data_IF_212595010239
#
_entry.id   IF_212595010239
#
_cell.length_a   1.000
_cell.length_b   1.000
_cell.length_c   1.000
_cell.angle_alpha   90.00
_cell.angle_beta   90.00
_cell.angle_gamma   90.00
#
_symmetry.space_group_name_H-M   'P 1'
#
loop_
_entity.id
_entity.type
_entity.pdbx_description
1 polymer ?
#
# COMPACT_ATOMS: atom_id res chain seq x y z
N UNK A 1 52.91 -3.86 23.45
CA UNK A 1 51.22 -3.89 23.49
C UNK A 1 50.20 -3.30 23.66
N UNK A 2 50.43 -1.71 23.81
CA UNK A 2 49.67 -0.90 23.84
C UNK A 2 49.37 -0.57 21.99
N UNK A 3 49.96 -0.80 21.14
CA UNK A 3 49.34 -0.74 19.74
C UNK A 3 48.52 -1.40 19.22
N UNK A 4 48.72 -2.78 19.37
CA UNK A 4 47.91 -3.93 19.47
C UNK A 4 46.66 -4.12 19.68
N UNK A 5 46.50 -3.39 20.42
CA UNK A 5 45.06 -3.35 21.79
C UNK A 5 44.12 -2.30 20.56
N UNK A 6 45.03 -0.88 20.08
CA UNK A 6 44.25 0.03 19.69
C UNK A 6 43.67 -0.66 17.94
N UNK A 7 44.30 -1.20 17.73
CA UNK A 7 43.82 -2.07 16.66
C UNK A 7 43.12 -2.83 15.97
N UNK A 8 42.81 -4.07 17.14
CA UNK A 8 41.77 -4.20 17.53
C UNK A 8 40.37 -4.40 18.06
N UNK A 9 40.36 -2.57 18.56
CA UNK A 9 39.38 -1.84 18.65
C UNK A 9 38.69 -1.22 17.50
N UNK A 10 39.80 -0.91 16.60
CA UNK A 10 38.93 -0.11 15.57
C UNK A 10 38.69 -1.46 14.26
N UNK A 11 39.12 -2.72 14.40
CA UNK A 11 38.90 -3.42 13.80
C UNK A 11 37.42 -4.06 13.91
N UNK A 12 37.22 -3.78 15.17
CA UNK A 12 35.33 -4.00 15.83
C UNK A 12 34.48 -3.20 15.13
N UNK A 13 35.05 -1.94 15.38
CA UNK A 13 33.93 -1.07 15.64
C UNK A 13 33.64 -0.97 14.16
N UNK A 14 34.76 -1.38 12.96
CA UNK A 14 33.61 -1.61 11.30
C UNK A 14 32.83 -2.75 11.30
N UNK A 15 32.73 -3.78 12.34
CA UNK A 15 31.85 -4.92 11.71
C UNK A 15 30.71 -4.46 12.47
N UNK A 16 30.35 -3.60 13.41
CA UNK A 16 29.44 -3.39 14.04
C UNK A 16 28.44 -2.09 12.93
N UNK A 17 29.01 -1.11 11.79
CA UNK A 17 28.78 -0.82 10.83
C UNK A 17 27.43 -1.33 9.98
N UNK A 18 27.48 -2.41 9.64
CA UNK A 18 27.18 -3.20 8.72
C UNK A 18 25.45 -4.46 9.07
N UNK A 19 25.04 -4.03 9.90
CA UNK A 19 24.09 -4.62 10.05
C UNK A 19 22.52 -2.92 9.24
N UNK A 20 22.74 -2.72 8.69
CA UNK A 20 21.82 -1.47 7.94
C UNK A 20 20.40 -2.01 7.34
N UNK A 21 19.44 -2.01 7.70
CA UNK A 21 18.00 -1.81 8.12
C UNK A 21 17.90 -2.89 6.53
N UNK A 22 17.98 -4.27 6.14
CA UNK A 22 17.48 -5.14 5.51
C UNK A 22 15.47 -4.89 5.24
N UNK A 23 15.15 -4.27 6.11
CA UNK A 23 13.47 -4.62 6.57
C UNK A 23 13.21 -2.87 5.43
N UNK A 24 11.97 -3.28 5.22
CA UNK A 24 11.31 -2.03 4.53
C UNK A 24 9.85 -1.85 4.92
N UNK A 25 9.57 -0.23 5.62
CA UNK A 25 8.28 -0.17 6.19
C UNK A 25 7.28 0.16 4.97
N UNK A 26 6.36 -0.80 4.55
CA UNK A 26 5.10 -0.68 4.16
C UNK A 26 4.06 -0.31 4.35
N UNK A 27 2.72 0.70 4.12
CA UNK A 27 1.65 0.54 4.72
C UNK A 27 0.70 1.39 3.34
N UNK A 28 -0.79 0.48 3.57
CA UNK A 28 -1.33 1.30 2.55
C UNK A 28 -2.42 2.26 3.56
N UNK A 29 -3.18 3.16 2.80
CA UNK A 29 -3.69 3.84 3.48
C UNK A 29 -4.94 4.30 2.64
N UNK A 30 -6.25 4.30 2.62
CA UNK A 30 -7.42 4.65 1.85
C UNK A 30 -7.52 6.08 2.93
N UNK A 31 -7.07 7.38 2.62
CA UNK A 31 -7.10 8.66 2.71
C UNK A 31 -8.40 9.16 2.90
N UNK A 32 -9.80 8.54 1.97
CA UNK A 32 -11.19 8.80 1.98
C UNK A 32 -10.50 10.14 1.01
N UNK A 33 -11.87 9.77 0.13
CA UNK A 33 -11.87 11.49 -0.74
C UNK A 33 -12.63 12.64 -0.04
N UNK A 34 -12.47 13.83 -1.07
CA UNK A 34 -13.15 15.04 -0.64
C UNK A 34 -14.80 15.17 -0.78
N UNK A 35 -15.42 14.84 0.53
CA UNK A 35 -16.85 14.48 0.56
C UNK A 35 -17.27 15.97 1.17
N UNK A 36 -18.24 16.56 1.05
CA UNK A 36 -18.73 17.81 2.10
C UNK A 36 -19.78 17.23 3.27
N UNK A 37 -20.02 15.97 2.89
CA UNK A 37 -21.11 15.45 3.86
C UNK A 37 -20.06 14.89 5.29
N UNK A 38 -18.84 14.62 4.85
CA UNK A 38 -17.76 13.97 6.07
C UNK A 38 -18.10 15.16 7.20
N UNK A 39 -18.44 16.36 7.35
CA UNK A 39 -18.61 17.40 8.29
C UNK A 39 -17.58 17.50 9.03
N UNK A 40 -16.97 17.17 10.22
CA UNK A 40 -15.80 17.49 11.10
C UNK A 40 -14.72 16.88 10.15
N UNK A 41 -14.95 15.45 9.72
CA UNK A 41 -13.62 14.89 8.96
C UNK A 41 -13.56 15.04 7.40
N UNK A 42 -14.64 16.10 6.94
CA UNK A 42 -13.63 17.09 5.47
C UNK A 42 -12.39 16.78 5.76
N UNK A 43 -11.84 16.76 3.75
CA UNK A 43 -10.25 16.73 4.25
C UNK A 43 -9.71 18.20 4.85
N UNK A 44 -10.23 19.59 4.44
CA UNK A 44 -9.81 20.94 5.02
C UNK A 44 -8.84 20.43 6.27
N UNK A 45 -10.39 19.82 7.01
CA UNK A 45 -9.92 19.66 8.16
C UNK A 45 -8.77 18.99 9.53
N UNK A 46 -9.05 17.48 8.18
CA UNK A 46 -7.99 16.23 8.70
C UNK A 46 -7.10 16.20 8.22
N UNK A 47 -6.18 17.05 7.21
CA UNK A 47 -5.41 16.98 6.48
C UNK A 47 -3.76 16.70 7.00
N UNK A 48 -3.69 18.12 8.12
CA UNK A 48 -2.38 17.70 8.41
C UNK A 48 -2.80 16.60 9.32
N UNK A 49 -3.19 16.37 9.71
CA UNK A 49 -3.55 15.37 10.41
C UNK A 49 -2.71 13.87 10.40
N UNK A 50 -3.67 13.66 8.88
CA UNK A 50 -3.30 12.91 7.87
C UNK A 50 -1.81 12.82 7.57
N UNK A 51 -1.13 13.96 6.77
CA UNK A 51 0.32 14.30 7.14
C UNK A 51 0.65 13.86 8.06
N UNK A 52 0.66 14.30 9.08
CA UNK A 52 1.28 13.87 10.46
C UNK A 52 1.56 12.67 11.09
N UNK A 53 0.36 11.87 10.68
CA UNK A 53 0.22 9.92 10.87
C UNK A 53 1.15 9.86 9.64
N UNK A 54 1.67 10.15 8.61
CA UNK A 54 2.46 9.56 7.53
C UNK A 54 4.25 10.06 8.13
N UNK A 55 4.08 11.43 9.10
CA UNK A 55 5.45 11.83 9.10
C UNK A 55 5.97 11.33 10.40
N UNK A 56 5.12 10.96 11.35
CA UNK A 56 5.24 9.82 12.40
C UNK A 56 5.45 8.50 12.37
N UNK A 57 4.62 7.90 11.25
CA UNK A 57 5.25 6.40 11.17
C UNK A 57 6.22 6.30 10.21
N UNK A 58 6.77 7.15 9.52
CA UNK A 58 7.83 7.28 8.50
C UNK A 58 7.46 5.88 7.39
N UNK A 59 6.50 5.15 6.57
CA UNK A 59 6.52 4.20 5.50
C UNK A 59 8.10 4.77 4.87
N UNK A 60 8.33 3.46 4.37
CA UNK A 60 9.59 3.90 3.46
C UNK A 60 9.03 4.21 1.90
N UNK A 61 7.91 2.95 1.86
CA UNK A 61 6.86 3.05 0.91
C UNK A 61 5.26 3.47 1.47
N UNK A 62 4.64 3.69 0.75
CA UNK A 62 2.89 3.67 1.11
C UNK A 62 1.99 4.15 -0.28
N UNK A 63 0.62 2.89 -0.66
CA UNK A 63 0.16 3.10 -1.38
C UNK A 63 -1.09 3.99 -0.66
N UNK A 64 -1.66 4.64 -1.26
CA UNK A 64 -3.05 5.66 -0.73
C UNK A 64 -4.08 4.83 -1.86
N UNK A 65 -5.17 5.01 -1.83
CA UNK A 65 -6.52 4.78 -2.32
C UNK A 65 -7.56 6.17 -1.89
N UNK A 66 -8.73 6.60 -2.83
CA UNK A 66 -9.24 7.45 -3.02
C UNK A 66 -8.98 8.97 -3.48
N UNK A 67 -7.71 8.95 -3.19
CA UNK A 67 -6.86 10.56 -2.96
C UNK A 67 -7.21 11.08 -4.37
N UNK A 68 -7.94 12.33 -4.83
CA UNK A 68 -8.30 13.16 -4.91
C UNK A 68 -6.66 14.29 -5.55
N UNK A 69 -6.72 14.17 -6.65
CA UNK A 69 -5.24 15.49 -7.37
C UNK A 69 -5.01 16.74 -5.80
N UNK A 70 -5.71 17.18 -5.41
CA UNK A 70 -5.54 18.04 -4.65
C UNK A 70 -5.04 17.30 -3.08
N UNK A 71 -5.81 16.39 -2.37
CA UNK A 71 -4.63 15.01 -1.84
C UNK A 71 -3.32 14.90 -2.02
N UNK A 72 -3.17 14.70 -3.39
CA UNK A 72 -2.06 13.88 -3.63
C UNK A 72 -1.02 15.45 -3.32
N UNK A 73 -1.33 16.69 -3.46
CA UNK A 73 -0.71 17.68 -3.61
C UNK A 73 -0.23 18.35 -1.94
N UNK A 74 -1.41 18.09 -1.31
CA UNK A 74 -1.54 18.46 0.46
C UNK A 74 -0.13 17.41 0.31
N UNK A 75 -0.85 16.25 0.63
CA UNK A 75 -0.13 14.85 1.00
C UNK A 75 1.97 15.55 0.55
N UNK A 76 1.97 15.33 -0.66
CA UNK A 76 3.13 15.86 -0.99
C UNK A 76 4.24 16.91 -0.70
N UNK A 77 2.96 18.13 -0.55
CA UNK A 77 3.79 19.59 0.09
C UNK A 77 4.31 18.99 1.48
N UNK A 78 3.30 18.59 2.26
CA UNK A 78 4.06 17.87 3.85
C UNK A 78 4.77 16.76 3.73
N UNK A 79 5.12 16.21 2.56
CA UNK A 79 6.01 14.83 2.71
C UNK A 79 7.21 15.28 1.61
N UNK A 80 8.14 16.72 1.47
CA UNK A 80 9.20 16.58 0.69
C UNK A 80 9.80 16.11 0.39
N UNK A 81 10.29 14.75 1.43
CA UNK A 81 11.51 13.73 0.97
C UNK A 81 11.02 12.29 -0.08
N UNK A 82 9.65 12.48 0.20
CA UNK A 82 8.81 11.39 -0.86
C UNK A 82 8.91 11.97 -2.51
N UNK A 83 7.91 11.28 -3.16
CA UNK A 83 7.92 11.03 -4.74
C UNK A 83 6.95 10.00 -4.74
N UNK A 84 6.09 10.39 -5.71
CA UNK A 84 4.92 9.00 -6.32
C UNK A 84 4.89 8.53 -7.35
N UNK A 85 4.27 7.38 -7.47
CA UNK A 85 4.22 6.92 -9.00
C UNK A 85 2.54 7.03 -9.51
N UNK A 86 1.56 6.94 -10.22
CA UNK A 86 0.35 7.13 -10.56
C UNK A 86 -0.05 8.27 -11.12
N UNK A 87 -1.41 8.07 -11.46
CA UNK A 87 -2.21 9.11 -12.05
C UNK A 87 -3.44 8.93 -11.45
N UNK A 88 -4.74 9.48 -12.26
CA UNK A 88 -6.09 9.88 -11.90
C UNK A 88 -6.77 8.54 -12.70
N UNK A 89 -7.95 8.25 -11.66
CA UNK A 89 -8.44 7.15 -12.74
C UNK A 89 -9.10 7.41 -13.83
N UNK A 90 -9.91 9.02 -14.20
CA UNK A 90 -10.75 9.13 -14.85
C UNK A 90 -10.07 9.62 -15.95
N UNK A 91 -8.75 10.01 -16.33
CA UNK A 91 -8.54 10.81 -17.86
C UNK A 91 -7.10 10.21 -17.82
N UNK A 92 -6.33 9.28 -16.94
CA UNK A 92 -4.93 9.14 -16.52
C UNK A 92 -3.78 10.24 -16.65
N UNK A 93 -4.34 11.23 -15.93
CA UNK A 93 -3.36 12.15 -15.58
C UNK A 93 -3.85 12.87 -14.25
N UNK A 94 -4.99 13.24 -13.59
CA UNK A 94 -5.15 14.64 -12.51
C UNK A 94 -6.80 14.20 -12.28
N UNK A 95 -7.80 13.90 -13.18
CA UNK A 95 -8.95 13.70 -13.10
C UNK A 95 -9.25 12.12 -12.33
N UNK A 96 -9.88 12.23 -11.27
CA UNK A 96 -10.47 11.25 -10.59
C UNK A 96 -9.69 10.73 -9.47
N UNK A 97 -10.03 9.50 -8.28
CA UNK A 97 -9.03 8.94 -7.10
C UNK A 97 -8.09 8.71 -7.93
N UNK A 98 -7.25 8.77 -7.10
CA UNK A 98 -5.48 7.80 -7.28
C UNK A 98 -5.52 6.46 -6.66
N UNK A 99 -4.75 5.94 -6.96
CA UNK A 99 -4.52 4.51 -6.30
C UNK A 99 -2.59 4.79 -6.55
N UNK A 100 -2.17 5.51 -5.73
CA UNK A 100 -0.84 6.05 -5.89
C UNK A 100 0.17 5.16 -5.22
N UNK A 101 1.14 5.23 -5.19
CA UNK A 101 2.26 4.94 -4.22
C UNK A 101 3.62 5.85 -4.32
N UNK A 102 3.63 5.98 -3.02
CA UNK A 102 4.81 6.94 -2.65
C UNK A 102 5.74 6.53 -2.06
N UNK A 103 6.81 7.01 -2.10
CA UNK A 103 8.06 6.40 -2.03
C UNK A 103 9.46 7.05 -1.30
N UNK A 104 9.88 7.18 -0.31
CA UNK A 104 11.21 7.59 -0.22
C UNK A 104 12.27 8.19 -1.05
N UNK A 105 12.61 9.14 -1.67
CA UNK A 105 13.27 9.48 -3.05
C UNK A 105 14.74 9.10 -2.89
N UNK A 106 15.37 9.28 -1.88
CA UNK A 106 16.55 9.04 -0.87
C UNK A 106 17.32 7.89 -1.06
N UNK A 107 15.92 6.89 -1.17
CA UNK A 107 16.19 5.15 -0.59
C UNK A 107 15.79 4.28 -1.88
N UNK A 108 14.54 4.66 -2.68
CA UNK A 108 14.36 4.10 -3.55
C UNK A 108 14.35 4.75 -4.92
N UNK A 109 14.83 3.42 -5.95
CA UNK A 109 14.56 4.51 -7.56
C UNK A 109 13.85 3.38 -7.78
N UNK A 110 12.67 4.08 -8.96
CA UNK A 110 11.95 3.66 -9.94
C UNK A 110 12.52 3.20 -10.85
N UNK A 111 12.45 1.60 -11.53
CA UNK A 111 13.34 1.50 -12.84
C UNK A 111 11.98 1.37 -13.83
N UNK A 112 10.66 0.91 -13.41
CA UNK A 112 10.19 0.99 -14.10
C UNK A 112 8.83 1.35 -13.52
N UNK A 113 7.51 1.47 -13.85
CA UNK A 113 5.97 2.07 -13.94
C UNK A 113 5.01 2.07 -14.39
N UNK A 114 3.69 1.86 -14.16
CA UNK A 114 2.63 2.46 -14.83
C UNK A 114 1.26 2.30 -13.82
N UNK A 115 0.29 2.61 -15.18
CA UNK A 115 -1.03 2.50 -14.39
C UNK A 115 -1.92 1.77 -15.31
N UNK A 116 -2.82 0.69 -15.10
CA UNK A 116 -3.85 0.16 -15.62
C UNK A 116 -5.11 0.07 -15.07
N UNK A 117 -6.35 0.10 -16.30
CA UNK A 117 -7.58 0.15 -15.30
C UNK A 117 -7.98 -1.27 -15.29
N UNK A 118 -8.64 -1.80 -14.23
CA UNK A 118 -9.50 -2.91 -14.16
C UNK A 118 -10.83 -3.20 -14.65
N UNK A 119 -10.41 -3.39 -16.05
CA UNK A 119 -11.25 -3.71 -17.02
C UNK A 119 -10.90 -4.85 -17.98
N UNK A 120 -12.01 -5.26 -19.06
CA UNK A 120 -11.59 -6.13 -19.80
C UNK A 120 -10.64 -5.84 -21.16
N UNK A 121 -9.94 -7.03 -21.18
CA UNK A 121 -8.75 -6.49 -22.71
C UNK A 121 -8.39 -5.50 -22.83
N UNK A 122 -8.56 -4.61 -23.72
CA UNK A 122 -8.08 -3.75 -24.08
C UNK A 122 -8.19 -2.71 -23.53
N UNK A 123 -9.71 -2.58 -22.75
CA UNK A 123 -9.92 -1.19 -21.85
C UNK A 123 -9.42 -1.31 -20.74
N UNK A 124 -8.29 -2.00 -20.30
CA UNK A 124 -7.41 -2.21 -19.28
C UNK A 124 -6.07 -1.03 -19.78
N UNK A 125 -5.86 -0.84 -21.04
CA UNK A 125 -4.94 0.55 -21.24
C UNK A 125 -6.22 2.13 -21.29
N UNK A 126 -6.99 1.75 -21.29
CA UNK A 126 -7.37 3.31 -21.82
C UNK A 126 -8.33 3.74 -20.57
N UNK A 127 -7.89 5.11 -20.15
CA UNK A 127 -8.01 5.88 -19.15
C UNK A 127 -9.72 6.49 -19.10
N UNK A 128 -9.84 6.15 -17.83
CA UNK A 128 -11.80 6.14 -17.67
C UNK A 128 -12.54 4.99 -17.91
N UNK A 129 -11.28 3.47 -18.29
CA UNK A 129 -12.85 2.71 -18.40
C UNK A 129 -13.41 1.71 -17.27
N UNK A 130 -14.61 1.76 -17.51
CA UNK A 130 -15.23 0.62 -16.39
C UNK A 130 -14.89 -0.57 -16.61
N UNK A 131 -14.58 -1.79 -15.65
CA UNK A 131 -14.74 -3.19 -16.28
C UNK A 131 -16.06 -3.75 -15.74
N UNK A 132 -16.85 -4.72 -16.29
CA UNK A 132 -17.63 -5.64 -15.87
C UNK A 132 -19.11 -4.62 -15.24
N UNK A 133 -19.10 -4.74 -14.04
CA UNK A 133 -19.92 -4.66 -13.24
C UNK A 133 -19.94 -2.92 -12.46
N UNK A 134 -18.95 -2.82 -12.30
CA UNK A 134 -17.90 -2.05 -11.44
C UNK A 134 -19.04 -0.57 -11.78
N UNK A 135 -19.00 -0.33 -10.68
CA UNK A 135 -19.94 1.54 -10.92
C UNK A 135 -18.92 2.84 -10.79
N UNK A 136 -17.45 2.36 -10.31
CA UNK A 136 -16.81 3.53 -11.13
C UNK A 136 -15.66 2.86 -12.14
N UNK A 137 -14.71 3.50 -12.67
CA UNK A 137 -13.34 3.54 -12.98
C UNK A 137 -12.28 2.82 -11.94
N UNK A 138 -11.81 1.66 -11.96
CA UNK A 138 -10.95 1.66 -10.66
C UNK A 138 -9.70 1.01 -11.82
N UNK A 139 -8.08 1.33 -10.65
CA UNK A 139 -6.77 1.03 -11.54
C UNK A 139 -6.00 0.51 -10.53
N UNK A 140 -5.03 -0.03 -11.21
CA UNK A 140 -4.34 -0.21 -10.32
C UNK A 140 -2.81 0.10 -10.86
N UNK A 141 -2.13 1.03 -9.74
CA UNK A 141 -0.48 1.53 -10.09
C UNK A 141 0.29 0.51 -9.46
N UNK A 142 1.42 0.49 -10.34
CA UNK A 142 2.67 -0.57 -9.97
C UNK A 142 3.54 0.10 -10.50
N UNK A 143 4.78 -0.57 -9.82
CA UNK A 143 6.60 -0.24 -9.96
C UNK A 143 7.43 -1.20 -9.65
N UNK A 144 8.40 -0.70 -10.52
CA UNK A 144 9.67 -1.94 -9.93
C UNK A 144 10.53 -0.82 -9.06
N UNK A 145 10.70 -1.11 -8.10
CA UNK A 145 11.42 0.10 -6.92
C UNK A 145 12.79 -0.95 -6.91
N UNK A 146 13.94 -0.37 -7.18
CA UNK A 146 15.48 -0.92 -6.25
C UNK A 146 15.70 -0.31 -5.05
N UNK A 147 15.70 -1.01 -4.04
CA UNK A 147 16.11 -0.13 -2.63
C UNK A 147 18.00 0.37 -2.70
N UNK A 148 18.19 1.37 -3.00
CA UNK A 148 19.48 1.51 -3.38
C UNK A 148 20.32 1.00 -1.97
N UNK A 149 19.67 0.88 -0.76
CA UNK A 149 20.38 0.78 0.66
C UNK A 149 20.91 -0.81 0.64
N UNK A 150 20.09 -1.79 -0.44
CA UNK A 150 20.38 -3.17 -0.29
C UNK A 150 21.00 -3.58 -1.44
N UNK A 151 20.48 -2.87 -2.63
CA UNK A 151 20.51 -3.14 -3.91
C UNK A 151 19.49 -3.66 -4.44
N UNK A 152 18.75 -4.43 -3.52
CA UNK A 152 17.59 -5.40 -4.40
C UNK A 152 16.40 -4.67 -4.85
N UNK A 153 15.69 -5.44 -5.81
CA UNK A 153 14.59 -4.85 -6.37
C UNK A 153 13.66 -5.67 -5.87
N UNK A 154 12.11 -5.40 -6.48
CA UNK A 154 10.71 -6.09 -5.56
C UNK A 154 9.73 -4.95 -6.39
N UNK A 155 8.59 -5.65 -7.05
CA UNK A 155 7.35 -5.21 -7.58
C UNK A 155 6.46 -4.81 -6.48
N UNK A 156 6.21 -3.52 -6.76
CA UNK A 156 4.95 -3.32 -5.76
C UNK A 156 3.71 -3.06 -6.66
N UNK A 157 2.75 -3.33 -6.08
CA UNK A 157 1.19 -2.77 -7.21
C UNK A 157 0.27 -2.30 -5.70
N UNK A 158 -0.27 -1.26 -5.96
CA UNK A 158 -1.31 -0.59 -5.37
C UNK A 158 -2.98 -0.13 -6.28
N UNK A 159 -3.82 -0.43 -5.42
CA UNK A 159 -5.20 -0.47 -5.91
C UNK A 159 -6.34 -0.10 -5.16
N UNK A 160 -7.80 -0.18 -5.83
CA UNK A 160 -8.61 0.01 -4.85
C UNK A 160 -9.87 -0.51 -5.74
N UNK A 161 -10.16 -1.76 -5.34
CA UNK A 161 -11.58 -2.31 -6.13
C UNK A 161 -12.81 -1.75 -5.93
N UNK A 162 -13.52 -2.26 -6.60
CA UNK A 162 -15.19 -1.89 -6.86
C UNK A 162 -15.55 -2.07 -5.10
N UNK A 163 -16.42 -1.09 -4.77
CA UNK A 163 -17.11 -1.30 -3.72
C UNK A 163 -19.02 -1.80 -3.74
N UNK A 164 -19.59 -2.09 -5.08
CA UNK A 164 -20.52 -2.63 -5.52
C UNK A 164 -20.29 -3.57 -6.62
N UNK A 165 -19.36 -3.15 -7.26
CA UNK A 165 -19.38 -4.20 -8.51
C UNK A 165 -18.79 -5.69 -8.01
N UNK A 166 -19.59 -7.37 -7.56
CA UNK A 166 -19.13 -8.70 -7.61
C UNK A 166 -18.85 -8.97 -8.32
N UNK A 167 -18.78 -8.91 -9.48
CA UNK A 167 -17.54 -9.44 -10.81
C UNK A 167 -16.73 -8.17 -11.21
N UNK A 168 -16.53 -7.61 -10.92
CA UNK A 168 -15.81 -6.48 -10.88
C UNK A 168 -14.69 -6.44 -9.66
N UNK A 169 -15.26 -6.76 -8.85
CA UNK A 169 -14.01 -7.35 -7.62
C UNK A 169 -13.23 -8.69 -8.09
N UNK A 170 -14.16 -9.63 -8.20
CA UNK A 170 -13.36 -10.62 -8.90
C UNK A 170 -12.42 -11.38 -9.77
N UNK A 171 -13.07 -10.73 -10.45
CA UNK A 171 -11.94 -10.15 -12.27
C UNK A 171 -10.46 -9.27 -11.64
N UNK A 172 -11.53 -8.11 -11.08
CA UNK A 172 -10.18 -7.37 -10.70
C UNK A 172 -9.04 -8.33 -9.67
N UNK A 173 -9.61 -8.93 -8.98
CA UNK A 173 -8.37 -9.18 -8.44
C UNK A 173 -7.59 -10.58 -9.15
N UNK A 174 -8.48 -11.03 -9.76
CA UNK A 174 -7.86 -12.25 -11.01
C UNK A 174 -6.79 -11.29 -12.21
N UNK A 175 -7.20 -10.03 -12.22
CA UNK A 175 -6.37 -9.63 -13.06
C UNK A 175 -5.43 -8.98 -12.75
N UNK A 176 -5.38 -8.28 -11.03
CA UNK A 176 -4.04 -8.70 -10.48
C UNK A 176 -3.80 -9.26 -10.37
N UNK A 177 -3.49 -10.27 -9.90
CA UNK A 177 -2.79 -11.59 -9.61
C UNK A 177 -2.29 -11.92 -11.03
N UNK A 178 -2.67 -11.92 -12.05
CA UNK A 178 -2.05 -12.49 -13.49
C UNK A 178 -0.91 -11.25 -14.07
N UNK A 179 -1.46 -10.18 -13.94
CA UNK A 179 -0.23 -9.08 -14.10
C UNK A 179 1.19 -9.14 -13.01
N UNK A 180 0.50 -9.21 -11.89
CA UNK A 180 1.61 -9.13 -10.89
C UNK A 180 2.76 -10.55 -11.55
N UNK A 181 2.15 -11.54 -11.89
CA UNK A 181 3.04 -12.31 -11.72
C UNK A 181 3.93 -12.84 -13.21
N UNK A 182 3.16 -11.95 -14.34
CA UNK A 182 3.76 -11.47 -15.43
C UNK A 182 4.81 -10.64 -15.63
N UNK A 183 4.81 -9.28 -14.48
CA UNK A 183 5.13 -7.96 -14.72
C UNK A 183 6.04 -7.94 -13.59
N UNK A 184 6.29 -8.57 -12.65
CA UNK A 184 7.31 -9.11 -11.81
C UNK A 184 8.39 -9.50 -11.87
N UNK A 185 8.41 -9.87 -13.37
CA UNK A 185 9.84 -11.12 -13.72
C UNK A 185 10.51 -11.40 -12.66
N UNK A 186 10.06 -12.47 -11.90
CA UNK A 186 10.11 -13.12 -10.86
C UNK A 186 11.14 -12.32 -9.48
N UNK A 187 10.83 -11.31 -9.49
CA UNK A 187 11.10 -10.11 -8.06
C UNK A 187 10.29 -10.73 -6.83
N UNK A 188 10.56 -10.58 -6.02
CA UNK A 188 9.37 -10.48 -4.91
C UNK A 188 8.49 -9.26 -5.07
N UNK A 189 6.97 -9.55 -4.63
CA UNK A 189 5.87 -8.63 -4.88
C UNK A 189 5.56 -8.66 -3.39
N UNK A 190 4.72 -6.85 -3.81
CA UNK A 190 4.00 -6.67 -2.37
C UNK A 190 3.07 -6.43 -3.18
N UNK A 191 1.83 -6.43 -2.78
CA UNK A 191 0.52 -5.60 -3.08
C UNK A 191 -0.64 -4.86 -2.12
N UNK A 192 -0.69 -3.89 -1.91
CA UNK A 192 -1.21 -3.02 -1.14
C UNK A 192 -2.87 -2.76 -1.93
N UNK A 193 -3.47 -1.89 -0.85
CA UNK A 193 -4.94 -1.55 -1.24
C UNK A 193 -5.98 -1.57 -0.15
N UNK A 194 -7.09 -1.20 -0.90
CA UNK A 194 -8.41 -1.20 -0.75
C UNK A 194 -8.99 -2.21 -1.00
N UNK A 195 -9.15 -3.17 -0.94
CA UNK A 195 -9.82 -4.54 -1.47
C UNK A 195 -11.47 -4.66 -1.48
N UNK A 196 -12.37 -3.98 -0.72
CA UNK A 196 -13.41 -3.64 -0.54
C UNK A 196 -14.03 -5.15 -0.41
N UNK A 197 -13.21 -6.15 0.42
CA UNK A 197 -13.66 -7.30 0.63
C UNK A 197 -13.23 -8.13 1.62
N UNK A 198 -13.86 -8.94 2.34
CA UNK A 198 -13.27 -9.61 3.67
C UNK A 198 -12.32 -10.43 3.79
N UNK A 199 -11.92 -11.20 4.52
CA UNK A 199 -11.18 -12.19 4.25
C UNK A 199 -11.23 -13.31 3.70
N UNK A 200 -12.32 -13.92 3.65
CA UNK A 200 -13.41 -14.99 3.39
C UNK A 200 -13.94 -14.86 2.07
N UNK A 201 -14.00 -13.41 1.46
CA UNK A 201 -14.55 -13.74 0.53
C UNK A 201 -13.70 -13.63 -0.73
N UNK A 202 -14.25 -13.67 -1.68
CA UNK A 202 -14.31 -14.62 -3.12
C UNK A 202 -13.00 -13.90 -3.89
N UNK A 203 -12.44 -11.98 -3.55
CA UNK A 203 -11.35 -11.85 -4.45
C UNK A 203 -10.29 -11.51 -3.36
N UNK A 204 -10.40 -11.78 -1.77
CA UNK A 204 -9.29 -12.12 -1.77
C UNK A 204 -8.91 -13.98 -1.62
N UNK A 205 -9.75 -14.76 -1.60
CA UNK A 205 -9.49 -15.74 -1.97
C UNK A 205 -8.69 -16.29 -3.51
N UNK A 206 -9.57 -15.56 -4.30
CA UNK A 206 -8.67 -15.56 -5.62
C UNK A 206 -7.22 -15.25 -5.69
N UNK A 207 -6.82 -14.34 -4.38
CA UNK A 207 -5.33 -13.52 -4.68
C UNK A 207 -4.65 -14.53 -3.49
N UNK A 208 -5.02 -15.09 -2.65
CA UNK A 208 -4.38 -16.08 -1.44
C UNK A 208 -4.72 -18.14 -1.52
N UNK A 209 -6.01 -18.03 -2.63
CA UNK A 209 -6.02 -19.32 -2.37
C UNK A 209 -6.24 -19.86 -3.84
N UNK A 210 -5.49 -19.27 -5.04
CA UNK A 210 -5.82 -19.63 -6.59
C UNK A 210 -5.61 -20.60 -7.16
N UNK A 211 -6.75 -21.10 -8.27
CA UNK A 211 -6.15 -22.39 -8.88
C UNK A 211 -4.73 -22.75 -9.04
N UNK A 212 -4.17 -21.97 -10.08
CA UNK A 212 -2.49 -21.82 -10.06
C UNK A 212 -1.97 -21.78 -8.89
N UNK A 213 -1.39 -22.53 -8.42
CA UNK A 213 -0.44 -22.39 -7.57
C UNK A 213 1.27 -21.95 -7.48
N UNK A 214 1.04 -21.87 -8.72
CA UNK A 214 2.49 -21.36 -8.97
C UNK A 214 2.79 -19.85 -8.58
N UNK A 215 2.36 -18.86 -8.13
CA UNK A 215 2.02 -17.50 -8.01
C UNK A 215 0.91 -17.11 -7.18
N UNK A 216 1.50 -17.30 -5.68
CA UNK A 216 0.30 -16.98 -4.60
C UNK A 216 0.50 -15.85 -3.60
N UNK A 217 -0.38 -14.85 -3.58
CA UNK A 217 0.00 -14.07 -2.49
C UNK A 217 -0.41 -14.37 -0.98
N UNK A 218 0.41 -13.91 0.14
CA UNK A 218 0.40 -14.23 1.01
C UNK A 218 -0.30 -13.14 1.86
N UNK A 219 -1.36 -12.82 2.83
CA UNK A 219 -1.23 -11.58 3.36
C UNK A 219 -0.24 -11.45 4.50
N UNK A 220 0.29 -10.65 4.62
CA UNK A 220 1.20 -10.50 5.95
C UNK A 220 0.96 -10.05 7.24
N UNK A 221 -0.06 -10.50 7.35
CA UNK A 221 -1.12 -10.56 8.55
C UNK A 221 -1.16 -11.46 9.73
N UNK A 222 -1.20 -12.82 8.30
CA UNK A 222 -1.08 -14.28 8.32
C UNK A 222 0.45 -14.72 8.91
N UNK A 223 1.53 -13.87 8.13
CA UNK A 223 2.63 -14.64 8.49
C UNK A 223 3.58 -13.57 9.44
N UNK A 224 2.96 -12.77 9.66
CA UNK A 224 3.53 -11.74 10.56
C UNK A 224 3.97 -12.38 11.92
N UNK A 225 5.59 -11.82 12.62
CA UNK A 225 5.77 -12.49 13.86
C UNK A 225 5.01 -11.44 14.89
N UNK A 226 4.68 -10.40 14.92
CA UNK A 226 3.85 -9.31 15.98
C UNK A 226 2.67 -8.45 15.04
N UNK A 227 1.78 -9.34 15.23
CA UNK A 227 0.20 -8.61 14.84
C UNK A 227 -0.05 -7.63 15.66
N UNK A 228 -0.42 -5.67 15.74
CA UNK A 228 -1.26 -5.27 16.63
C UNK A 228 -2.42 -4.37 16.05
N UNK A 229 -3.11 -3.69 16.80
CA UNK A 229 -4.10 -3.15 16.28
C UNK A 229 -5.72 -4.47 15.45
N UNK A 230 -6.42 -3.92 15.83
CA UNK A 230 -8.07 -4.13 15.22
C UNK A 230 -7.71 -5.12 14.29
N UNK A 231 -8.57 -6.06 13.95
CA UNK A 231 -8.96 -7.03 12.86
C UNK A 231 -9.75 -6.14 11.46
N UNK A 232 -10.61 -4.93 12.03
CA UNK A 232 -11.22 -4.36 10.85
C UNK A 232 -10.56 -2.90 10.56
N UNK A 233 -10.27 -2.86 9.51
CA UNK A 233 -9.72 -1.15 8.82
C UNK A 233 -11.27 -0.05 8.59
N UNK A 234 -12.19 -0.32 8.32
CA UNK A 234 -12.89 0.37 7.88
C UNK A 234 -13.98 0.84 9.02
N UNK A 235 -14.14 2.06 9.51
CA UNK A 235 -14.68 2.69 10.41
C UNK A 235 -15.75 3.62 10.19
N UNK A 236 -15.65 3.89 9.27
CA UNK A 236 -16.79 5.44 8.91
C UNK A 236 -16.60 6.27 10.16
N UNK A 237 -15.40 6.75 10.09
CA UNK A 237 -14.93 7.66 11.09
C UNK A 237 -15.94 7.89 12.65
N UNK A 238 -15.57 6.29 12.87
CA UNK A 238 -16.35 5.56 14.41
C UNK A 238 -17.69 5.16 14.31
N UNK A 239 -18.40 5.46 13.15
CA UNK A 239 -19.91 5.24 13.12
C UNK A 239 -20.15 3.55 13.00
N UNK A 240 -19.37 3.04 12.55
CA UNK A 240 -19.45 1.56 12.58
C UNK A 240 -18.95 0.81 14.32
N UNK A 241 -20.01 0.42 14.56
CA UNK A 241 -19.40 -0.44 16.27
C UNK A 241 -17.71 -1.11 15.82
N UNK A 242 -16.97 -1.08 16.55
CA UNK A 242 -15.61 -2.17 16.95
C UNK A 242 -15.93 -3.51 16.27
N UNK A 243 -16.54 -4.37 16.40
CA UNK A 243 -17.04 -5.40 16.56
C UNK A 243 -17.39 -5.50 14.97
N UNK A 244 -18.35 -4.76 14.40
CA UNK A 244 -18.93 -4.71 13.30
C UNK A 244 -18.03 -4.05 12.06
N UNK A 245 -16.69 -3.62 12.30
CA UNK A 245 -15.40 -3.14 11.17
C UNK A 245 -14.94 -4.33 10.37
N UNK A 246 -15.27 -4.17 8.62
CA UNK A 246 -15.09 -5.24 8.47
C UNK A 246 -13.47 -4.42 7.64
N UNK A 247 -12.38 -6.00 7.64
CA UNK A 247 -10.86 -5.58 7.14
C UNK A 247 -11.40 -5.40 5.56
N UNK A 248 -11.27 -4.52 5.29
CA UNK A 248 -11.12 -4.20 3.58
C UNK A 248 -9.70 -3.52 2.88
N UNK A 249 -8.51 -3.22 4.16
CA UNK A 249 -7.33 -2.66 3.46
C UNK A 249 -6.10 -4.09 4.13
N UNK A 250 -5.70 -4.73 3.10
CA UNK A 250 -4.29 -5.69 2.82
C UNK A 250 -3.17 -5.25 2.39
N UNK A 251 -2.07 -5.91 2.54
CA UNK A 251 -0.49 -5.86 2.10
C UNK A 251 -0.52 -7.55 2.47
N UNK A 252 -0.22 -7.69 0.77
CA UNK A 252 -0.17 -9.30 0.59
C UNK A 252 1.54 -9.30 -0.24
N UNK A 253 2.19 -10.01 0.34
CA UNK A 253 2.88 -10.46 -0.31
C UNK A 253 3.37 -11.72 -1.26
N UNK A 254 4.81 -11.75 -1.86
CA UNK A 254 4.47 -13.37 -2.66
C UNK A 254 6.59 -12.99 -2.55
N UNK A 255 7.08 -14.24 -3.06
CA UNK A 255 8.46 -14.24 -2.62
C UNK A 255 9.20 -14.62 -1.17
N UNK A 256 10.58 -14.43 -1.36
CA UNK A 256 11.57 -14.98 -0.39
C UNK A 256 11.46 -13.79 0.72
N UNK A 257 10.40 -13.88 1.63
CA UNK A 257 10.22 -12.41 2.26
C UNK A 257 9.78 -12.54 3.94
N UNK A 258 10.24 -11.86 5.09
CA UNK A 258 9.56 -11.81 6.05
C UNK A 258 9.15 -10.91 6.88
N UNK A 259 7.71 -11.16 7.44
CA UNK A 259 7.48 -10.27 7.80
C UNK A 259 7.44 -9.78 9.50
N UNK A 260 7.55 -8.96 9.85
CA UNK A 260 8.79 -8.40 11.05
C UNK A 260 7.47 -7.97 12.56
N UNK A 261 6.63 -7.55 11.55
CA UNK A 261 5.59 -6.72 12.54
C UNK A 261 4.23 -6.72 11.66
N UNK A 262 2.97 -6.34 11.64
CA UNK A 262 2.03 -6.23 11.03
C UNK A 262 1.20 -5.24 11.91
N UNK A 263 0.45 -4.12 11.56
CA UNK A 263 -0.33 -3.30 12.43
C UNK A 263 -1.41 -2.69 11.89
N UNK A 264 -2.80 -2.24 12.23
CA UNK A 264 -3.45 -1.40 11.88
C UNK A 264 -3.89 -0.22 12.75
N UNK A 265 -3.33 0.81 12.27
CA UNK A 265 -3.13 2.16 12.65
C UNK A 265 -4.90 3.19 13.82
N UNK A 266 -5.07 2.67 14.92
CA UNK A 266 -6.25 3.48 14.97
C UNK A 266 -6.10 4.80 15.64
N UNK A 267 -5.49 5.73 15.42
CA UNK A 267 -4.85 6.98 15.44
C UNK A 267 -6.14 7.73 15.25
N UNK A 268 -6.32 8.95 16.56
CA UNK A 268 -7.69 9.76 15.98
C UNK A 268 -7.50 11.14 17.12
N UNK A 269 -8.44 11.51 17.10
CA UNK A 269 -8.08 13.30 17.90
C UNK A 269 -9.40 13.08 18.39
N UNK A 270 -10.35 12.25 19.25
CA UNK A 270 -11.32 12.25 19.77
C UNK A 270 -12.44 12.04 18.16
N UNK A 271 -13.05 13.04 18.26
CA UNK A 271 -13.97 12.48 17.07
C UNK A 271 -13.20 13.12 15.51
N UNK A 272 -12.28 13.51 15.42
CA UNK A 272 -11.29 14.11 13.95
C UNK A 272 -10.55 12.59 14.14
N UNK A 273 -10.53 11.94 12.81
CA UNK A 273 -10.02 10.64 12.45
C UNK A 273 -9.50 11.26 11.00
N UNK A 274 -8.02 10.18 10.88
CA UNK A 274 -7.45 10.88 9.84
C UNK A 274 -8.00 10.45 8.15
N UNK A 275 -8.81 9.28 8.76
CA UNK A 275 -9.60 9.02 7.31
C UNK A 275 -10.47 8.19 8.44
N UNK A 276 -11.74 7.36 7.54
CA UNK A 276 -12.81 6.78 7.79
C UNK A 276 -11.72 4.95 7.41
N UNK A 277 -11.26 5.12 6.98
CA UNK A 277 -10.22 3.71 7.26
C UNK A 277 -9.04 4.03 8.27
N UNK A 278 -8.61 2.89 8.82
CA UNK A 278 -7.23 2.36 9.85
C UNK A 278 -6.24 2.23 8.71
N UNK A 279 -4.98 3.13 8.91
CA UNK A 279 -4.04 2.73 7.64
C UNK A 279 -3.47 1.69 8.42
N UNK A 280 -3.00 0.48 7.39
CA UNK A 280 -2.35 -0.85 7.95
C UNK A 280 -0.93 -0.96 7.68
N UNK A 281 0.26 -1.21 8.28
CA UNK A 281 1.69 -0.90 8.29
C UNK A 281 1.97 -2.35 8.61
N UNK A 282 3.00 -2.84 7.33
CA UNK A 282 4.07 -3.84 7.68
C UNK A 282 5.15 -3.59 7.76
N UNK A 283 6.16 -4.38 8.17
CA UNK A 283 7.69 -4.43 8.55
C UNK A 283 8.36 -5.62 7.71
N UNK A 284 8.50 -5.76 6.54
CA UNK A 284 9.13 -6.17 5.55
C UNK A 284 10.46 -6.51 4.94
N UNK A 285 11.09 -7.78 5.52
CA UNK A 285 12.55 -7.99 4.96
C UNK A 285 12.59 -9.15 3.49
N UNK A 286 12.80 -8.50 2.71
CA UNK A 286 13.45 -9.44 1.92
C UNK A 286 14.82 -10.36 2.17
N UNK A 287 14.54 -11.55 1.98
CA UNK A 287 15.34 -12.87 2.21
C UNK A 287 16.28 -13.07 0.88
#
# INVERSE_FOLDING_TARGET
MKKLILSLCAMFMLLSASAAKKSVKIMTFNVRCVVEADGLNQWKNRKDYAVNLLKFYKPDLFGVQEATHQQMVDILAGLSDYAYVGVGRSDGKTGGEYSAIFYEKARFEVKDSGTFWLAEGEKANIPGSLGWDADYPRIATWAIFKDKKTGKSFFYLNTHLDHIGVQARHNGAKLLLDFAKSHSKGLPVVMTGDFNAEPTDDPILVLTQPEDKSFVLTDSKSVSKLVYGPEGTFHDFGRIEFEKRPRLDYIFINGKMSVKYHAVLTDNLGKLYPSDHHPVIAKIEFE
#
